data_IF_995008926117
#
_entry.id   IF_995008926117
#
_cell.length_a   1.000
_cell.length_b   1.000
_cell.length_c   1.000
_cell.angle_alpha   90.00
_cell.angle_beta   90.00
_cell.angle_gamma   90.00
#
_symmetry.space_group_name_H-M   'P 1'
#
loop_
_entity.id
_entity.type
_entity.pdbx_description
1 polymer ?
#
# COMPACT_ATOMS: atom_id res chain seq x y z
N UNK A 1 8.62 7.49 -13.44
CA UNK A 1 7.60 7.43 -13.85
C UNK A 1 6.82 6.46 -12.28
N UNK A 2 5.71 7.26 -11.86
CA UNK A 2 5.39 7.76 -10.55
C UNK A 2 3.96 7.12 -10.06
N UNK A 3 3.79 6.51 -8.75
CA UNK A 3 2.91 6.35 -8.30
C UNK A 3 1.82 7.03 -8.56
N UNK A 4 0.48 7.08 -8.61
CA UNK A 4 -0.49 8.24 -9.02
C UNK A 4 -0.04 9.53 -8.41
N UNK A 5 0.40 10.40 -9.18
CA UNK A 5 0.77 11.88 -8.06
C UNK A 5 -0.46 12.61 -8.57
N UNK A 6 -0.87 13.65 -7.70
CA UNK A 6 -1.74 14.24 -7.17
C UNK A 6 -1.59 15.68 -8.60
N UNK A 7 -3.18 16.04 -8.91
CA UNK A 7 -3.47 17.27 -9.42
C UNK A 7 -4.13 17.99 -8.35
N UNK A 8 -2.83 18.80 -7.45
CA UNK A 8 -3.78 19.97 -6.43
C UNK A 8 -2.45 21.02 -6.55
N UNK A 9 -3.03 21.45 -7.72
CA UNK A 9 -1.60 22.62 -8.29
C UNK A 9 -1.74 24.12 -6.81
N UNK A 10 -2.89 23.88 -5.49
CA UNK A 10 -2.90 24.77 -4.66
C UNK A 10 -2.56 24.19 -3.49
N UNK A 11 -2.21 23.08 -3.40
CA UNK A 11 -2.05 22.15 -2.36
C UNK A 11 0.17 22.40 -1.82
N UNK A 12 0.61 22.80 -0.49
CA UNK A 12 1.78 22.68 -0.63
C UNK A 12 2.50 21.19 -0.45
N UNK A 13 3.24 21.19 0.78
CA UNK A 13 3.60 19.62 0.68
C UNK A 13 2.84 18.58 0.54
N UNK A 14 3.24 17.44 0.02
CA UNK A 14 1.88 16.44 -0.20
C UNK A 14 0.99 15.86 0.89
N UNK A 15 -0.19 16.30 0.78
CA UNK A 15 -1.35 16.43 1.30
C UNK A 15 -1.62 14.86 1.95
N UNK A 16 -1.54 13.68 1.04
CA UNK A 16 -1.74 12.26 1.25
C UNK A 16 -0.68 11.64 2.57
N UNK A 17 -0.31 12.83 3.53
CA UNK A 17 0.46 11.98 4.51
C UNK A 17 -0.35 11.37 5.86
N UNK A 18 0.03 11.04 6.80
CA UNK A 18 -0.70 10.57 7.92
C UNK A 18 -0.57 11.68 8.85
N UNK A 19 -1.79 12.61 9.51
CA UNK A 19 -1.61 13.53 9.98
C UNK A 19 -1.84 13.21 11.46
N UNK A 20 -1.15 13.13 12.27
CA UNK A 20 -1.46 13.03 13.94
C UNK A 20 -0.47 12.38 14.86
N UNK A 21 -1.07 11.89 15.96
CA UNK A 21 -1.96 11.72 16.50
C UNK A 21 -2.05 13.02 17.10
N UNK A 22 -3.81 13.26 17.05
CA UNK A 22 -4.32 14.92 17.20
C UNK A 22 -5.10 14.32 18.54
N UNK A 23 -5.08 15.16 19.71
CA UNK A 23 -5.16 15.26 21.13
C UNK A 23 -6.31 16.08 21.09
N UNK A 24 -7.02 16.21 21.06
CA UNK A 24 -7.97 17.43 22.16
C UNK A 24 -7.50 17.81 22.97
N UNK A 25 -7.58 19.62 22.51
CA UNK A 25 -6.71 20.69 23.81
C UNK A 25 -5.44 20.43 23.64
N UNK A 26 -4.62 19.84 22.93
CA UNK A 26 -3.12 19.58 22.77
C UNK A 26 -2.26 21.09 22.47
N UNK A 27 -2.89 22.04 21.71
CA UNK A 27 -2.45 22.84 20.65
C UNK A 27 -2.44 22.10 19.34
N UNK A 28 -2.05 21.42 19.22
CA UNK A 28 -1.74 20.70 18.01
C UNK A 28 -2.81 20.74 17.11
N UNK A 29 -2.40 21.48 15.80
CA UNK A 29 -3.71 21.96 14.70
C UNK A 29 -4.54 20.84 14.27
N UNK A 30 -5.55 21.38 13.88
CA UNK A 30 -6.78 20.01 13.69
C UNK A 30 -6.53 19.84 12.67
N UNK A 31 -7.51 18.72 11.99
CA UNK A 31 -7.46 17.99 10.85
C UNK A 31 -7.47 19.04 9.79
N UNK A 32 -6.12 19.26 8.46
CA UNK A 32 -6.36 19.34 7.86
C UNK A 32 -7.73 20.11 6.67
N UNK A 33 -8.37 18.85 6.45
CA UNK A 33 -9.74 18.49 5.44
C UNK A 33 -10.66 18.37 6.51
N UNK A 34 -11.70 17.99 6.01
CA UNK A 34 -13.32 17.71 6.70
C UNK A 34 -13.21 16.25 6.27
N UNK A 35 -13.72 15.39 7.18
CA UNK A 35 -14.23 13.86 6.89
C UNK A 35 -14.41 13.87 6.14
N UNK A 36 -14.61 13.11 4.55
CA UNK A 36 -14.65 12.59 3.57
C UNK A 36 -14.58 13.71 2.15
N UNK A 37 -13.74 14.39 2.65
CA UNK A 37 -12.89 14.98 1.32
C UNK A 37 -12.15 14.58 0.77
N UNK A 38 -12.58 15.12 -0.75
CA UNK A 38 -11.93 14.01 -1.98
C UNK A 38 -10.50 14.71 -2.50
N UNK A 39 -10.36 13.60 -3.29
CA UNK A 39 -8.54 14.77 -3.85
C UNK A 39 -8.36 13.87 -5.17
N UNK A 40 -7.89 14.07 -6.20
CA UNK A 40 -7.74 13.78 -7.66
C UNK A 40 -6.63 13.36 -7.81
N UNK A 41 -5.97 12.69 -8.72
CA UNK A 41 -4.34 12.75 -9.10
C UNK A 41 -4.59 11.75 -10.89
N UNK A 42 -3.16 11.45 -11.04
CA UNK A 42 -3.28 11.07 -12.86
C UNK A 42 -3.61 9.79 -12.09
N UNK A 43 -3.92 8.83 -13.14
CA UNK A 43 -4.41 7.42 -13.75
C UNK A 43 -5.48 7.02 -12.64
N UNK A 44 -6.28 8.26 -12.77
CA UNK A 44 -8.19 8.45 -13.17
C UNK A 44 -8.10 8.19 -11.03
N UNK A 45 -7.02 8.66 -10.48
CA UNK A 45 -7.17 8.23 -8.90
C UNK A 45 -7.66 8.96 -8.20
N UNK A 46 -8.65 8.65 -7.17
CA UNK A 46 -9.68 9.34 -6.23
C UNK A 46 -9.16 9.30 -4.81
N UNK A 47 -8.69 9.94 -4.03
CA UNK A 47 -8.58 9.91 -2.42
C UNK A 47 -9.60 9.94 -1.67
N UNK A 48 -9.60 9.87 -0.24
CA UNK A 48 -10.86 9.84 0.38
C UNK A 48 -10.17 10.42 1.89
N UNK A 49 -10.46 11.29 1.96
CA UNK A 49 -9.89 11.78 3.83
C UNK A 49 -10.72 11.18 4.80
N UNK A 50 -9.78 10.29 5.84
CA UNK A 50 -10.87 9.16 6.72
C UNK A 50 -10.08 9.45 8.21
N UNK A 51 -10.78 9.25 9.60
CA UNK A 51 -10.38 9.66 10.65
C UNK A 51 -9.87 8.12 11.02
N UNK A 52 -8.71 7.91 11.44
CA UNK A 52 -7.85 6.55 12.01
C UNK A 52 -8.28 5.91 13.45
N UNK A 53 -8.69 5.63 14.22
CA UNK A 53 -8.60 5.33 15.97
C UNK A 53 -7.64 4.19 16.01
N UNK A 54 -6.55 4.25 16.33
CA UNK A 54 -5.57 2.91 17.41
C UNK A 54 -6.01 2.94 18.50
N UNK A 55 -6.13 1.68 19.03
CA UNK A 55 -5.78 1.61 20.41
C UNK A 55 -4.99 1.00 20.77
N UNK A 56 -3.67 0.70 19.71
CA UNK A 56 -2.20 0.25 20.22
C UNK A 56 -1.49 0.60 19.30
N UNK A 57 -0.12 0.27 19.31
CA UNK A 57 0.79 0.63 18.18
C UNK A 57 0.41 -0.44 17.14
N UNK A 58 0.50 0.51 15.55
CA UNK A 58 0.11 -0.33 15.00
C UNK A 58 1.29 0.32 13.60
N UNK A 59 1.18 -0.51 13.00
CA UNK A 59 2.46 -0.33 11.65
C UNK A 59 1.53 -0.30 10.54
N UNK A 60 1.36 0.90 9.79
CA UNK A 60 0.66 1.22 8.76
C UNK A 60 1.49 0.76 7.48
N UNK A 61 0.76 0.21 6.44
CA UNK A 61 1.91 0.14 5.49
C UNK A 61 1.60 0.60 3.89
N UNK A 62 1.79 0.90 2.89
CA UNK A 62 1.19 1.27 1.59
C UNK A 62 0.49 0.35 0.82
N UNK A 63 -0.50 0.10 0.14
CA UNK A 63 -1.50 -0.99 -0.34
C UNK A 63 -2.19 -1.65 0.98
N UNK A 64 -2.21 -1.59 2.36
CA UNK A 64 -3.10 -1.82 3.27
C UNK A 64 -4.68 -1.74 3.13
N UNK A 65 -5.29 -2.56 3.13
CA UNK A 65 -6.89 -2.34 2.29
C UNK A 65 -7.64 -1.75 3.88
N UNK A 66 -8.55 -1.00 3.82
CA UNK A 66 -9.35 -0.47 4.61
C UNK A 66 -11.34 0.03 4.81
N UNK A 67 -11.52 -0.27 5.49
CA UNK A 67 -13.05 -0.01 4.82
C UNK A 67 -13.28 1.33 5.91
N UNK A 68 -14.65 2.28 5.61
CA UNK A 68 -14.87 3.03 6.18
C UNK A 68 -15.99 3.03 6.49
N UNK A 69 -16.81 3.79 7.88
CA UNK A 69 -18.32 3.91 8.05
C UNK A 69 -19.06 4.96 7.50
N UNK A 70 -20.11 5.21 7.83
CA UNK A 70 -20.89 6.51 7.40
C UNK A 70 -19.95 8.17 7.96
N UNK A 71 -19.11 8.22 8.87
CA UNK A 71 -18.77 8.93 9.51
C UNK A 71 -17.37 9.24 9.20
N UNK A 72 -17.04 8.30 8.12
CA UNK A 72 -15.64 8.37 7.42
C UNK A 72 -14.39 7.70 9.06
N UNK A 73 -14.78 6.88 9.31
CA UNK A 73 -14.35 6.15 10.66
C UNK A 73 -13.89 5.42 10.15
N UNK A 74 -12.49 5.02 9.44
CA UNK A 74 -11.73 3.90 8.88
C UNK A 74 -11.48 2.95 9.94
N UNK A 75 -11.45 1.59 9.83
CA UNK A 75 -10.61 0.70 10.22
C UNK A 75 -10.37 -0.68 9.34
N UNK A 76 -9.05 -1.26 9.66
CA UNK A 76 -8.48 -2.48 8.95
C UNK A 76 -9.37 -3.35 8.58
N UNK A 77 -9.28 -3.72 7.38
CA UNK A 77 -10.22 -4.41 6.34
C UNK A 77 -9.35 -6.24 6.93
N UNK A 78 -10.89 -6.31 7.61
CA UNK A 78 -10.63 -8.24 7.66
C UNK A 78 -11.95 -8.69 7.90
N UNK A 79 -11.91 -10.29 7.60
CA UNK A 79 -13.20 -10.66 7.40
C UNK A 79 -13.98 -10.43 8.20
N UNK A 80 -13.68 -10.34 9.77
CA UNK A 80 -14.20 -9.99 10.99
C UNK A 80 -14.99 -8.76 11.02
N UNK A 81 -13.83 -7.85 10.53
CA UNK A 81 -13.94 -6.46 10.95
C UNK A 81 -15.12 -5.93 9.95
N UNK A 82 -15.25 -6.68 8.58
CA UNK A 82 -15.54 -5.96 7.09
C UNK A 82 -17.39 -5.94 7.84
N UNK A 83 -17.92 -4.84 7.03
CA UNK A 83 -19.12 -4.87 7.35
C UNK A 83 -19.98 -4.62 5.83
N UNK A 84 -20.96 -5.24 5.17
CA UNK A 84 -21.55 -5.04 4.28
C UNK A 84 -22.16 -3.92 3.78
N UNK A 85 -21.90 -3.34 2.71
CA UNK A 85 -22.52 -2.01 2.18
C UNK A 85 -21.19 -0.75 2.49
N UNK A 86 -20.37 -1.03 3.30
CA UNK A 86 -19.29 -0.11 3.20
C UNK A 86 -18.61 -0.24 2.20
N UNK A 87 -17.95 1.01 2.17
CA UNK A 87 -16.99 1.28 0.92
C UNK A 87 -15.32 0.92 1.75
N UNK A 88 -14.54 0.85 0.42
CA UNK A 88 -13.30 -0.03 1.33
C UNK A 88 -12.48 0.96 0.14
N UNK A 89 -11.26 0.80 0.69
CA UNK A 89 -9.91 1.46 -0.75
C UNK A 89 -8.95 1.11 0.23
N UNK A 90 -7.28 1.37 -0.59
CA UNK A 90 -6.03 1.00 -0.02
C UNK A 90 -5.51 2.29 0.30
N UNK A 91 -4.87 2.03 1.98
CA UNK A 91 -3.51 3.19 2.26
C UNK A 91 -2.63 3.36 1.08
N UNK A 92 -2.60 4.69 0.62
CA UNK A 92 -1.76 5.28 -0.16
C UNK A 92 -0.19 5.53 -0.23
N UNK A 93 -0.42 6.14 1.71
CA UNK A 93 1.08 5.83 2.39
C UNK A 93 1.80 7.09 1.66
N UNK A 94 1.86 7.73 2.91
CA UNK A 94 3.78 8.77 2.68
C UNK A 94 3.72 9.50 4.14
N UNK A 95 4.63 8.79 5.01
CA UNK A 95 5.07 10.16 5.85
C UNK A 95 5.98 10.50 5.28
N UNK A 96 5.81 12.10 5.46
CA UNK A 96 6.28 13.11 4.40
C UNK A 96 7.97 12.81 5.22
N UNK A 97 8.54 12.92 4.14
CA UNK A 97 10.18 13.65 4.26
C UNK A 97 9.86 14.75 3.18
N UNK A 98 9.39 15.94 3.34
CA UNK A 98 9.04 17.62 2.33
C UNK A 98 10.59 18.08 1.61
N UNK A 99 11.19 17.39 1.10
CA UNK A 99 12.45 18.15 0.55
C UNK A 99 13.02 17.76 -0.55
N UNK A 100 12.80 16.37 -1.32
CA UNK A 100 13.02 16.29 -2.73
C UNK A 100 12.33 15.70 -3.58
N UNK A 101 11.80 15.70 -4.57
CA UNK A 101 11.05 15.19 -5.82
C UNK A 101 12.09 13.98 -6.05
N UNK A 102 11.11 12.60 -5.04
CA UNK A 102 11.51 11.14 -4.93
C UNK A 102 11.93 10.74 -4.20
N UNK A 103 11.74 11.11 -3.06
CA UNK A 103 11.93 10.92 -1.73
C UNK A 103 10.99 9.37 -1.52
N UNK A 104 11.79 8.36 -0.96
CA UNK A 104 11.03 6.63 -0.75
C UNK A 104 9.64 7.07 0.38
N UNK A 105 8.41 5.78 -0.63
CA UNK A 105 7.73 5.72 0.30
C UNK A 105 7.92 4.57 1.49
N UNK A 106 7.45 4.41 2.47
CA UNK A 106 7.70 3.69 3.30
C UNK A 106 6.78 3.25 4.53
N UNK A 107 6.49 2.41 5.34
CA UNK A 107 6.11 1.65 6.16
C UNK A 107 6.03 2.76 7.44
N UNK A 108 4.60 3.32 8.31
CA UNK A 108 5.14 3.70 9.09
C UNK A 108 4.84 3.05 10.72
N UNK A 109 5.39 3.30 11.78
CA UNK A 109 4.50 2.89 12.72
C UNK A 109 4.15 4.38 13.72
N UNK A 110 2.77 3.88 14.04
CA UNK A 110 1.76 4.90 14.61
C UNK A 110 1.74 4.12 16.04
N UNK A 111 1.23 5.21 17.06
CA UNK A 111 1.12 4.59 18.68
C UNK A 111 -0.36 4.63 18.76
N UNK A 112 -0.76 4.24 19.82
CA UNK A 112 -2.61 4.72 20.05
C UNK A 112 -2.67 5.75 20.21
N UNK A 113 -4.20 6.08 19.29
CA UNK A 113 -4.40 7.37 19.23
C UNK A 113 -5.23 7.91 18.08
N UNK A 114 -5.56 9.36 17.63
CA UNK A 114 -6.38 9.37 16.88
C UNK A 114 -5.65 10.06 15.75
N UNK A 115 -5.75 9.34 14.28
CA UNK A 115 -5.21 10.17 13.11
C UNK A 115 -6.29 10.23 12.07
N UNK A 116 -5.90 11.07 10.68
CA UNK A 116 -6.01 10.91 9.67
C UNK A 116 -5.57 10.69 8.64
N UNK A 117 -5.96 9.77 7.55
CA UNK A 117 -5.51 8.79 6.70
C UNK A 117 -5.98 9.17 5.31
N UNK A 118 -5.14 9.44 4.28
CA UNK A 118 -6.24 9.04 2.83
C UNK A 118 -6.04 7.82 2.21
N UNK A 119 -6.99 7.40 2.05
CA UNK A 119 -7.13 5.54 1.35
C UNK A 119 -7.95 6.10 -0.07
N UNK A 120 -7.23 5.50 -1.07
CA UNK A 120 -7.13 5.67 -2.26
C UNK A 120 -8.71 4.49 -2.83
N UNK A 121 -9.58 5.02 -3.20
CA UNK A 121 -10.75 4.59 -3.52
C UNK A 121 -11.55 4.37 -5.32
N UNK A 122 -10.24 4.94 -6.01
CA UNK A 122 -10.05 5.01 -7.51
C UNK A 122 -9.03 4.99 -8.73
N UNK A 123 -8.91 4.25 -9.70
CA UNK A 123 -7.79 4.32 -10.39
C UNK A 123 -6.82 3.13 -9.93
N UNK A 124 -5.90 3.35 -10.65
CA UNK A 124 -4.46 2.09 -10.43
C UNK A 124 -3.78 2.53 -8.84
N UNK A 125 -3.58 1.65 -8.14
CA UNK A 125 -2.85 1.64 -7.08
C UNK A 125 -2.20 -0.05 -6.58
N UNK A 126 -1.41 0.31 -5.35
CA UNK A 126 -0.48 -0.78 -5.01
C UNK A 126 -1.33 -1.36 -4.19
N UNK A 127 -1.90 -3.07 -3.77
CA UNK A 127 -2.81 -3.31 -2.54
C UNK A 127 -2.13 -4.73 -2.62
N UNK A 128 -2.21 -4.98 -0.91
CA UNK A 128 -1.09 -6.07 -0.72
C UNK A 128 -2.85 -6.80 -0.61
N UNK A 129 -2.18 -7.70 -0.76
CA UNK A 129 -2.71 -9.91 -1.06
C UNK A 129 -2.09 -10.92 -0.63
N UNK A 130 -2.87 -11.61 -0.01
CA UNK A 130 -2.49 -13.52 0.06
C UNK A 130 -1.76 -14.07 -0.93
N UNK A 131 -3.25 -13.70 -1.43
CA UNK A 131 -2.60 -15.15 -3.26
C UNK A 131 -3.26 -14.37 -4.29
N UNK A 132 -2.75 -14.46 -5.28
CA UNK A 132 -2.76 -14.20 -6.70
C UNK A 132 -3.30 -15.32 -7.88
N UNK A 133 -3.96 -15.53 -8.13
CA UNK A 133 -4.69 -16.07 -9.13
C UNK A 133 -5.04 -15.06 -10.41
N UNK A 134 -4.42 -15.35 -11.83
CA UNK A 134 -3.89 -14.03 -12.50
C UNK A 134 -5.33 -14.20 -13.23
N UNK A 135 -6.64 -14.38 -13.15
CA UNK A 135 -7.61 -14.59 -14.22
C UNK A 135 -8.90 -14.31 -13.77
N UNK A 136 -9.24 -13.94 -12.35
CA UNK A 136 -10.78 -14.02 -11.95
C UNK A 136 -11.23 -13.37 -10.74
N UNK A 137 -12.17 -12.49 -11.18
CA UNK A 137 -13.20 -11.72 -10.90
C UNK A 137 -13.21 -11.11 -9.24
N UNK A 138 -12.61 -12.46 -8.23
CA UNK A 138 -12.82 -12.33 -6.88
C UNK A 138 -11.98 -11.44 -6.34
N UNK A 139 -12.44 -10.64 -5.86
CA UNK A 139 -11.88 -10.14 -4.17
C UNK A 139 -12.53 -10.28 -3.35
N UNK A 140 -11.96 -10.69 -2.00
CA UNK A 140 -12.67 -11.17 -1.04
C UNK A 140 -11.51 -10.62 0.49
N UNK A 141 -12.34 -10.06 1.69
CA UNK A 141 -11.50 -10.06 2.88
C UNK A 141 -10.63 -11.18 3.33
N UNK A 142 -9.66 -11.03 3.75
CA UNK A 142 -9.05 -12.29 4.80
C UNK A 142 -9.37 -11.77 6.36
N UNK A 143 -8.96 -12.93 6.84
CA UNK A 143 -8.21 -13.00 8.25
C UNK A 143 -7.34 -12.02 8.68
N UNK A 144 -6.51 -11.93 7.78
CA UNK A 144 -5.30 -10.67 8.13
C UNK A 144 -5.77 -9.56 8.00
N UNK A 145 -5.45 -8.68 8.53
CA UNK A 145 -6.15 -6.99 8.94
C UNK A 145 -4.94 -6.53 7.81
N UNK A 146 -5.35 -5.63 7.05
CA UNK A 146 -5.19 -5.37 5.65
C UNK A 146 -4.99 -5.91 4.42
N UNK A 147 -5.76 -7.20 4.43
CA UNK A 147 -5.31 -8.05 3.44
C UNK A 147 -5.97 -8.56 2.76
N UNK A 148 -5.96 -8.00 1.21
CA UNK A 148 -7.11 -9.09 0.39
C UNK A 148 -7.01 -10.12 0.02
N UNK A 149 -7.62 -10.71 -0.62
CA UNK A 149 -7.74 -12.21 -1.49
C UNK A 149 -8.17 -11.71 -2.53
N UNK A 150 -7.19 -12.50 -3.54
CA UNK A 150 -7.77 -12.77 -5.09
C UNK A 150 -7.65 -14.72 -5.16
N UNK A 151 -8.57 -14.80 -4.71
CA UNK A 151 -8.32 -16.51 -5.42
C UNK A 151 -9.32 -17.14 -6.38
N UNK A 152 -9.03 -18.05 -7.10
CA UNK A 152 -9.53 -18.35 -8.46
C UNK A 152 -10.91 -18.93 -8.06
N UNK A 153 -11.63 -18.92 -7.22
CA UNK A 153 -12.80 -18.41 -6.76
C UNK A 153 -13.16 -18.72 -4.98
N UNK A 154 -14.72 -17.92 -5.02
CA UNK A 154 -14.89 -17.67 -3.62
C UNK A 154 -14.73 -18.39 -2.51
N UNK A 155 -14.48 -18.11 -1.74
CA UNK A 155 -13.73 -18.28 0.10
C UNK A 155 -15.06 -18.39 0.62
N UNK A 156 -15.52 -19.94 0.85
CA UNK A 156 -16.60 -19.65 1.76
C UNK A 156 -16.67 -18.97 3.12
N UNK A 157 -17.59 -18.35 3.60
CA UNK A 157 -17.88 -16.93 4.61
C UNK A 157 -17.11 -15.98 4.75
N UNK A 158 -16.05 -15.92 3.07
CA UNK A 158 -15.30 -14.68 3.11
C UNK A 158 -16.12 -13.59 2.74
N UNK A 159 -16.08 -12.37 3.36
CA UNK A 159 -16.78 -11.37 2.43
C UNK A 159 -16.41 -10.61 1.37
N UNK A 160 -16.99 -10.57 -0.17
CA UNK A 160 -16.71 -9.97 -1.29
C UNK A 160 -16.28 -8.39 -1.25
N UNK A 161 -14.93 -8.75 -1.92
CA UNK A 161 -14.83 -6.16 -2.35
C UNK A 161 -15.24 -6.49 -3.43
N UNK A 162 -16.22 -5.68 -3.97
CA UNK A 162 -16.76 -4.90 -5.59
C UNK A 162 -16.30 -4.45 -6.47
N UNK A 163 -15.92 -3.90 -7.14
CA UNK A 163 -15.17 -2.82 -8.00
C UNK A 163 -13.63 -3.09 -7.72
N UNK A 164 -13.07 -4.02 -7.82
CA UNK A 164 -11.93 -4.08 -8.31
C UNK A 164 -11.71 -5.22 -8.83
N UNK A 165 -10.13 -4.88 -9.50
CA UNK A 165 -9.38 -5.78 -10.45
C UNK A 165 -8.29 -6.08 -9.53
N UNK A 166 -7.42 -7.14 -9.87
CA UNK A 166 -5.97 -7.47 -9.63
C UNK A 166 -5.27 -7.48 -11.38
N UNK A 167 -4.18 -6.89 -11.20
CA UNK A 167 -3.18 -7.41 -11.76
C UNK A 167 -2.46 -9.06 -11.83
N UNK A 168 -2.10 -9.47 -13.08
CA UNK A 168 -1.41 -10.90 -12.77
C UNK A 168 -0.48 -10.65 -11.93
N UNK A 169 -0.35 -12.08 -11.29
CA UNK A 169 0.70 -12.48 -11.17
C UNK A 169 2.49 -11.66 -9.93
N UNK A 170 2.75 -12.59 -9.31
CA UNK A 170 4.71 -12.24 -9.23
C UNK A 170 5.52 -11.51 -10.11
N UNK A 171 6.23 -10.58 -9.62
CA UNK A 171 6.92 -9.48 -9.96
C UNK A 171 8.52 -10.26 -9.88
N UNK A 172 9.25 -10.67 -10.93
CA UNK A 172 10.33 -11.42 -11.32
C UNK A 172 11.73 -10.60 -11.87
N UNK A 173 12.36 -10.24 -10.82
CA UNK A 173 13.61 -9.03 -11.71
C UNK A 173 14.62 -9.51 -11.19
N UNK A 174 16.03 -9.05 -11.76
CA UNK A 174 17.14 -9.53 -11.85
C UNK A 174 18.01 -7.83 -10.70
N UNK A 175 18.51 -8.80 -9.44
CA UNK A 175 19.48 -7.96 -9.21
C UNK A 175 20.79 -8.14 -8.64
N UNK A 176 21.80 -7.87 -7.75
CA UNK A 176 22.73 -7.94 -6.99
C UNK A 176 22.53 -7.74 -5.56
N UNK A 177 23.08 -8.87 -4.72
CA UNK A 177 23.60 -8.67 -3.50
C UNK A 177 24.18 -8.63 -2.98
N UNK A 178 24.73 -7.54 -1.61
CA UNK A 178 25.92 -8.12 -1.37
C UNK A 178 25.88 -8.67 0.37
N UNK A 179 26.77 -9.67 0.98
CA UNK A 179 26.39 -10.04 2.18
C UNK A 179 26.62 -9.03 3.16
N UNK A 180 25.82 -8.56 4.08
CA UNK A 180 25.74 -7.65 5.15
C UNK A 180 25.00 -6.64 4.70
N UNK A 181 24.46 -6.69 3.50
CA UNK A 181 23.54 -5.15 2.82
C UNK A 181 22.36 -5.61 2.96
N UNK A 182 21.29 -5.00 3.61
CA UNK A 182 20.10 -4.58 2.94
C UNK A 182 19.43 -4.04 1.54
N UNK A 183 20.08 -3.98 0.80
CA UNK A 183 20.34 -2.84 -0.47
C UNK A 183 20.38 -4.34 -1.89
N UNK A 184 19.12 -4.00 -2.77
CA UNK A 184 19.68 -4.51 -3.70
C UNK A 184 19.92 -3.29 -4.88
N UNK A 185 20.82 -3.57 -5.73
CA UNK A 185 21.55 -2.69 -6.74
C UNK A 185 21.40 -3.38 -8.17
N UNK A 186 21.84 -3.24 -9.38
CA UNK A 186 22.02 -3.31 -10.43
C UNK A 186 20.70 -3.94 -10.46
N UNK A 187 19.20 -3.31 -10.21
CA UNK A 187 18.03 -3.87 -10.94
C UNK A 187 18.17 -4.05 -12.52
N UNK A 188 17.50 -5.07 -13.19
CA UNK A 188 17.23 -5.63 -14.27
C UNK A 188 15.53 -5.84 -14.52
N UNK A 189 14.85 -5.48 -15.23
CA UNK A 189 13.72 -5.87 -15.52
C UNK A 189 12.37 -5.22 -14.85
N UNK A 190 13.06 -4.94 -13.99
CA UNK A 190 11.79 -3.52 -13.12
C UNK A 190 11.00 -2.30 -13.59
N UNK A 191 10.14 -2.18 -13.40
CA UNK A 191 8.51 -1.09 -13.75
C UNK A 191 8.11 -0.61 -13.15
N UNK A 192 8.83 0.73 -12.91
CA UNK A 192 7.85 1.28 -11.83
C UNK A 192 6.89 1.77 -11.96
N UNK A 193 5.56 1.13 -13.15
CA UNK A 193 4.65 1.53 -13.30
C UNK A 193 3.99 0.09 -13.05
N UNK A 194 4.37 -1.08 -12.95
CA UNK A 194 4.15 -2.21 -12.50
C UNK A 194 4.38 -2.91 -11.38
N UNK A 195 5.43 -2.58 -10.77
CA UNK A 195 6.60 -2.59 -9.56
C UNK A 195 8.08 -3.34 -9.76
N UNK A 196 8.20 -3.63 -8.19
CA UNK A 196 7.91 -4.21 -7.74
C UNK A 196 7.30 -2.98 -6.84
N UNK A 197 6.58 -3.04 -4.88
CA UNK A 197 6.17 -2.47 -4.71
C UNK A 197 6.30 -2.69 -3.15
N UNK A 198 6.60 -1.43 -2.27
CA UNK A 198 6.74 -1.74 -0.85
C UNK A 198 5.92 -2.51 -0.41
N UNK A 199 6.73 -3.00 0.55
CA UNK A 199 5.51 -4.18 1.31
C UNK A 199 5.64 -5.80 0.92
N UNK A 200 5.62 -5.90 -0.39
CA UNK A 200 6.45 -6.83 -1.15
C UNK A 200 6.59 -7.99 -0.53
N UNK A 201 7.00 -8.96 -0.18
CA UNK A 201 7.63 -10.19 0.13
C UNK A 201 8.28 -10.52 -0.92
N UNK A 202 9.64 -10.44 -0.82
CA UNK A 202 11.05 -10.76 -1.66
C UNK A 202 11.84 -12.03 -1.26
N UNK A 203 12.18 -12.96 -2.83
CA UNK A 203 12.91 -13.92 -2.06
C UNK A 203 13.75 -13.96 -3.24
N UNK A 204 15.14 -15.13 -2.98
CA UNK A 204 15.90 -14.76 -4.19
C UNK A 204 17.17 -15.48 -3.43
N UNK A 205 18.14 -15.75 -4.36
CA UNK A 205 19.51 -16.41 -3.69
C UNK A 205 20.30 -15.30 -2.86
N UNK A 206 20.25 -15.57 -1.75
CA UNK A 206 21.23 -14.74 -0.37
C UNK A 206 19.94 -13.80 0.11
N UNK A 207 18.54 -14.23 -0.16
CA UNK A 207 17.70 -13.16 0.59
C UNK A 207 16.86 -14.01 1.55
N UNK A 208 17.38 -13.66 2.55
CA UNK A 208 16.89 -14.33 3.59
C UNK A 208 14.96 -14.59 3.74
N UNK A 209 14.70 -15.72 4.53
CA UNK A 209 13.22 -15.98 4.59
C UNK A 209 12.49 -14.74 5.27
N UNK A 210 11.15 -14.39 5.20
CA UNK A 210 10.50 -13.49 5.28
C UNK A 210 10.66 -12.21 5.01
N UNK A 211 11.95 -11.82 3.96
CA UNK A 211 12.11 -10.37 3.73
C UNK A 211 11.22 -9.69 3.39
N UNK A 212 11.28 -8.39 3.13
CA UNK A 212 9.94 -7.58 2.51
C UNK A 212 10.67 -5.98 2.14
N UNK A 213 10.12 -5.81 1.01
CA UNK A 213 10.69 -4.33 0.54
C UNK A 213 10.28 -3.49 1.58
N UNK A 214 10.91 -2.55 2.06
CA UNK A 214 10.84 -1.60 2.90
C UNK A 214 10.77 -0.06 2.22
N UNK A 215 11.72 0.19 1.41
CA UNK A 215 11.91 1.24 0.36
C UNK A 215 12.58 0.93 -1.06
N UNK A 216 12.12 1.82 -1.41
CA UNK A 216 12.55 2.02 -3.35
C UNK A 216 12.64 3.67 -3.16
N UNK A 217 14.35 3.34 -4.04
CA UNK A 217 15.11 5.07 -4.62
C UNK A 217 14.73 5.24 -5.60
N UNK A 218 14.52 6.04 -6.20
CA UNK A 218 13.90 6.68 -7.62
C UNK A 218 15.27 7.62 -8.23
N UNK A 219 15.60 7.61 -9.52
CA UNK A 219 16.55 9.07 -9.83
C UNK A 219 15.16 9.91 -10.30
N UNK A 220 16.02 10.83 -9.92
CA UNK A 220 15.17 12.35 -10.72
C UNK A 220 14.09 12.15 -11.95
N UNK A 221 14.55 11.35 -13.19
CA UNK A 221 13.53 10.89 -14.16
C UNK A 221 12.76 9.80 -13.77
N UNK A 222 12.61 9.17 -12.60
CA UNK A 222 12.03 8.07 -11.97
C UNK A 222 11.91 7.01 -12.00
N UNK A 223 13.41 6.53 -12.61
CA UNK A 223 13.51 4.92 -12.85
C UNK A 223 14.39 4.37 -11.28
N UNK A 224 13.91 3.12 -11.07
CA UNK A 224 14.61 2.52 -9.97
C UNK A 224 15.85 2.35 -10.00
N UNK A 225 16.08 2.78 -8.92
CA UNK A 225 17.70 3.02 -8.71
C UNK A 225 18.39 1.44 -8.00
N UNK A 226 17.66 1.37 -6.35
CA UNK A 226 17.37 0.75 -5.46
C UNK A 226 16.62 0.10 -4.92
N UNK A 227 16.54 -0.95 -4.06
CA UNK A 227 15.33 -2.02 -3.45
C UNK A 227 16.17 -2.08 -2.40
N UNK A 228 15.47 -1.44 -0.81
CA UNK A 228 15.63 -1.05 0.55
C UNK A 228 15.07 -2.27 0.92
N UNK A 229 15.58 -3.79 1.56
CA UNK A 229 15.25 -4.85 2.29
C UNK A 229 14.59 -4.42 3.52
N UNK A 230 14.31 -5.80 4.45
CA UNK A 230 13.66 -5.49 5.87
C UNK A 230 14.76 -5.98 6.36
N UNK A 231 15.63 -7.01 5.84
CA UNK A 231 16.69 -7.78 6.51
C UNK A 231 18.32 -8.07 5.51
N UNK A 232 19.33 -7.72 5.95
CA UNK A 232 20.35 -7.92 5.03
C UNK A 232 20.50 -9.26 4.96
N UNK A 233 20.97 -8.88 3.35
CA UNK A 233 21.66 -10.50 2.01
C UNK A 233 22.67 -11.55 3.19
N UNK A 234 22.60 -12.15 2.61
CA UNK A 234 23.77 -13.68 4.08
C UNK A 234 24.76 -13.87 2.87
N UNK A 235 24.24 -13.68 1.37
CA UNK A 235 25.37 -14.04 0.62
C UNK A 235 25.68 -12.86 -0.67
N UNK A 236 26.45 -13.09 -1.51
CA UNK A 236 26.78 -12.47 -2.62
C UNK A 236 26.34 -13.00 -3.83
N UNK A 237 25.52 -12.15 -4.78
CA UNK A 237 25.20 -12.75 -5.66
C UNK A 237 25.20 -11.46 -6.93
N UNK A 238 25.35 -11.72 -8.41
CA UNK A 238 25.12 -10.77 -8.99
C UNK A 238 24.13 -11.21 -10.01
N UNK A 239 23.12 -10.56 -10.44
CA UNK A 239 22.06 -10.86 -11.43
C UNK A 239 21.11 -12.02 -10.71
N UNK A 240 21.16 -12.05 -9.74
CA UNK A 240 20.32 -12.69 -9.18
C UNK A 240 18.50 -12.86 -9.21
N UNK A 241 18.16 -13.89 -9.64
CA UNK A 241 16.65 -14.25 -9.85
C UNK A 241 15.89 -13.14 -8.31
N UNK A 242 15.13 -12.32 -8.66
CA UNK A 242 14.31 -11.64 -7.07
C UNK A 242 12.99 -11.86 -7.50
N UNK A 243 12.22 -12.84 -6.78
CA UNK A 243 10.32 -12.90 -6.92
C UNK A 243 9.80 -12.04 -5.48
N UNK A 244 8.93 -10.79 -6.43
CA UNK A 244 8.26 -10.41 -5.41
C UNK A 244 6.93 -10.30 -5.24
N UNK A 245 6.31 -10.64 -3.69
CA UNK A 245 4.80 -11.40 -4.16
C UNK A 245 4.67 -11.15 -3.02
N UNK A 246 3.13 -10.69 -2.77
CA UNK A 246 1.99 -10.28 -1.53
C UNK A 246 1.78 -8.72 -1.72
N UNK A 247 2.03 -7.90 -3.22
CA UNK A 247 1.50 -6.30 -3.60
C UNK A 247 1.33 -6.60 -4.93
N UNK A 248 0.19 -6.68 -5.52
CA UNK A 248 -0.25 -6.77 -6.82
C UNK A 248 -0.87 -5.07 -6.94
N UNK A 249 -0.54 -4.55 -8.92
CA UNK A 249 -1.41 -3.89 -8.86
C UNK A 249 -2.75 -3.94 -8.82
N UNK A 250 -4.10 -3.18 -8.27
CA UNK A 250 -5.17 -2.94 -8.24
C UNK A 250 -5.56 -1.74 -9.02
N UNK A 251 -7.09 -1.73 -9.89
CA UNK A 251 -7.71 -0.97 -10.61
C UNK A 251 -8.63 -1.31 -9.63
N UNK A 252 -9.07 0.32 -8.99
CA UNK A 252 -10.19 0.43 -7.89
C UNK A 252 -10.93 1.15 -8.50
N UNK A 253 -12.77 0.61 -8.36
CA UNK A 253 -13.41 1.18 -9.02
C UNK A 253 -14.47 1.53 -8.10
N UNK A 254 -14.36 2.48 -6.90
CA UNK A 254 -14.45 2.53 -5.76
C UNK A 254 -15.45 1.55 -5.55
N UNK A 255 -14.34 0.64 -4.60
CA UNK A 255 -14.84 -0.92 -3.94
C UNK A 255 -15.71 -0.66 -2.82
N UNK A 256 -16.21 -1.87 -3.03
CA UNK A 256 -17.19 -2.16 -1.57
C UNK A 256 -17.22 -3.49 -1.26
N UNK A 257 -17.46 -3.45 0.20
CA UNK A 257 -18.09 -4.86 0.50
C UNK A 257 -19.50 -5.32 0.42
N UNK A 258 -19.62 -6.17 -0.75
CA UNK A 258 -21.05 -6.36 -1.08
C UNK A 258 -21.97 -7.55 -0.69
N UNK A 259 -21.37 -8.47 -0.38
CA UNK A 259 -21.70 -9.82 0.45
C UNK A 259 -20.81 -10.52 0.85
N UNK A 260 -21.48 -11.39 1.87
CA UNK A 260 -20.65 -12.94 2.55
C UNK A 260 -20.96 -14.35 1.39
N UNK A 261 -19.61 -14.43 1.20
CA UNK A 261 -19.73 -15.67 -0.21
C UNK A 261 -20.36 -17.15 0.63
#
# INVERSE_FOLDING_TARGET
MTIATSQTDRLGANPFVVEGPIVAGSGVPGPIFSLGSTAWGSKESEWVYCKLVLASTTTLQPGQWFQWDRDYTATLLTTSAAVVGYRCGVFAGASQAPTQSGGPAQSISLAAGTYYIWLQRNGQAPALVTTATAALVVAETTATAGLANAPASATVSSKAIQGVNFQAANQTFTATTVNGSAVLSSLGGVNPEGGPFIGASISGTGIPGSTTISSITYSPSGVVQSITMSANATANGSAITVTATGVLEATLMRPYISKVN
#
